data_IF_191101535131
#
_entry.id   IF_191101535131
#
_cell.length_a   1.000
_cell.length_b   1.000
_cell.length_c   1.000
_cell.angle_alpha   90.00
_cell.angle_beta   90.00
_cell.angle_gamma   90.00
#
_symmetry.space_group_name_H-M   'P 1'
#
loop_
_entity.id
_entity.type
_entity.pdbx_description
1 polymer ?
#
# COMPACT_ATOMS: atom_id res chain seq x y z
N UNK A 1 -2.76 -4.82 5.94
CA UNK A 1 -4.98 -4.94 5.38
C UNK A 1 -5.58 -4.23 6.14
N UNK A 2 -5.71 -5.53 7.56
CA UNK A 2 -6.77 -5.20 8.48
C UNK A 2 -6.91 -3.65 9.46
N UNK A 3 -5.54 -3.14 9.73
CA UNK A 3 -5.19 -1.63 9.95
C UNK A 3 -5.98 -0.56 9.15
N UNK A 4 -6.08 -0.93 7.91
CA UNK A 4 -6.32 0.20 6.67
C UNK A 4 -8.03 -0.19 6.91
N UNK A 5 -7.96 -1.46 7.28
CA UNK A 5 -9.87 -2.24 7.46
C UNK A 5 -10.36 -1.34 8.55
N UNK A 6 -9.84 -1.30 9.26
CA UNK A 6 -10.63 -0.54 10.72
C UNK A 6 -10.58 0.93 10.85
N UNK A 7 -10.30 1.81 9.91
CA UNK A 7 -10.30 3.27 9.69
C UNK A 7 -11.54 3.46 9.42
N UNK A 8 -12.59 3.20 8.61
CA UNK A 8 -13.85 3.46 7.82
C UNK A 8 -15.02 3.26 9.28
N UNK A 9 -14.52 2.37 9.87
CA UNK A 9 -15.66 2.39 11.50
C UNK A 9 -14.64 2.92 12.67
N UNK A 10 -13.35 3.39 12.45
CA UNK A 10 -13.57 4.58 13.28
C UNK A 10 -13.71 5.91 13.34
N UNK A 11 -13.81 6.30 11.87
CA UNK A 11 -14.40 7.53 11.49
C UNK A 11 -15.91 7.49 11.37
N UNK A 12 -16.63 6.46 11.20
CA UNK A 12 -18.30 6.68 11.54
C UNK A 12 -18.42 6.78 12.93
N UNK A 13 -17.99 5.87 13.92
CA UNK A 13 -18.11 5.93 15.48
C UNK A 13 -17.46 7.77 16.10
N UNK A 14 -16.90 8.15 14.71
CA UNK A 14 -16.30 9.93 15.54
C UNK A 14 -17.16 10.67 15.16
N UNK A 15 -17.38 11.88 15.97
CA UNK A 15 -18.32 13.01 15.21
C UNK A 15 -17.46 13.71 13.94
N UNK A 16 -15.96 13.96 14.61
CA UNK A 16 -15.08 13.72 13.95
C UNK A 16 -14.13 13.46 14.01
N UNK A 17 -12.40 13.23 13.13
CA UNK A 17 -11.50 12.40 13.79
C UNK A 17 -10.35 13.39 13.25
N UNK A 18 -10.09 14.20 14.33
CA UNK A 18 -8.35 14.80 14.57
C UNK A 18 -7.45 14.37 13.39
N UNK A 19 -6.47 15.03 13.59
CA UNK A 19 -5.12 14.65 12.93
C UNK A 19 -4.13 14.06 14.46
N UNK A 20 -4.50 14.25 14.77
CA UNK A 20 -3.68 13.64 16.61
C UNK A 20 -4.64 12.36 16.78
N UNK A 21 -6.31 12.03 16.58
CA UNK A 21 -6.57 11.30 16.82
C UNK A 21 -6.71 9.99 15.87
N UNK A 22 -6.04 10.51 14.47
CA UNK A 22 -5.65 9.42 13.49
C UNK A 22 -4.16 8.97 13.86
N UNK A 23 -3.20 9.79 14.19
CA UNK A 23 -1.53 9.54 14.23
C UNK A 23 -1.89 8.21 15.40
N UNK A 24 -3.00 8.99 16.81
CA UNK A 24 -2.69 8.09 18.10
C UNK A 24 -3.37 6.67 17.36
N UNK A 25 -4.36 6.20 16.71
CA UNK A 25 -5.08 5.25 16.44
C UNK A 25 -4.17 4.37 15.34
N UNK A 26 -3.47 4.83 14.24
CA UNK A 26 -2.65 4.52 13.54
C UNK A 26 -1.46 3.73 14.34
N UNK A 27 -0.30 4.77 15.26
CA UNK A 27 0.79 3.97 15.56
C UNK A 27 1.19 2.77 15.87
N UNK A 28 0.31 2.29 16.44
CA UNK A 28 0.38 0.94 16.73
C UNK A 28 1.20 -0.23 15.44
N UNK A 29 0.16 0.43 14.97
CA UNK A 29 0.52 -0.98 13.37
C UNK A 29 1.72 0.00 12.76
N UNK A 30 1.87 1.11 13.10
CA UNK A 30 3.51 1.44 12.27
C UNK A 30 4.67 0.76 13.17
N UNK A 31 4.53 0.65 14.57
CA UNK A 31 5.49 0.22 15.41
C UNK A 31 5.19 -1.31 15.35
N UNK A 32 4.43 -2.09 15.07
CA UNK A 32 4.62 -3.25 15.16
C UNK A 32 5.16 -3.92 13.86
N UNK A 33 5.05 -2.99 12.58
CA UNK A 33 4.75 -3.88 10.93
C UNK A 33 5.78 -2.66 10.03
N UNK A 34 7.04 -3.18 10.23
CA UNK A 34 8.44 -1.92 9.50
C UNK A 34 7.64 -1.92 7.81
N UNK A 35 6.99 -2.72 7.46
CA UNK A 35 6.63 -2.34 5.75
C UNK A 35 5.56 -1.50 5.88
N UNK A 36 4.83 -0.76 6.97
CA UNK A 36 3.96 -0.02 6.68
C UNK A 36 5.19 1.33 6.84
N UNK A 37 5.00 2.07 5.39
CA UNK A 37 5.74 3.63 5.44
C UNK A 37 4.72 4.80 6.29
N UNK A 38 3.35 4.86 5.74
CA UNK A 38 2.77 5.62 6.20
C UNK A 38 0.81 5.38 6.21
N UNK A 39 -0.06 5.97 6.59
CA UNK A 39 -1.05 6.02 6.70
C UNK A 39 -1.56 7.62 6.47
N UNK A 40 -2.21 7.63 5.53
CA UNK A 40 -3.22 8.74 5.47
C UNK A 40 -4.57 8.69 4.99
N UNK A 41 -4.77 10.42 4.87
CA UNK A 41 -6.30 10.32 5.17
C UNK A 41 -6.43 11.49 3.81
N UNK A 42 -7.69 11.45 3.06
CA UNK A 42 -8.26 12.45 2.09
C UNK A 42 -9.86 12.75 2.04
N UNK A 43 -9.85 13.32 2.61
CA UNK A 43 -11.39 14.16 2.90
C UNK A 43 -11.79 14.29 0.95
N UNK A 44 -13.19 13.94 0.96
CA UNK A 44 -13.56 14.47 -0.06
C UNK A 44 -14.21 15.75 -0.05
N UNK A 45 -13.67 16.92 -0.66
CA UNK A 45 -13.54 18.28 -0.36
C UNK A 45 -14.43 18.64 -2.15
N UNK A 46 -15.82 18.97 -2.08
CA UNK A 46 -16.51 19.66 -2.91
C UNK A 46 -15.80 20.98 -3.51
N UNK A 47 -15.98 20.82 -4.86
CA UNK A 47 -15.17 22.15 -5.26
C UNK A 47 -15.91 23.37 -5.14
N UNK A 48 -16.73 23.94 -4.94
CA UNK A 48 -17.57 24.63 -4.05
C UNK A 48 -17.15 25.09 -2.70
N UNK A 49 -16.48 24.18 -1.72
CA UNK A 49 -15.94 24.14 -0.23
C UNK A 49 -14.54 24.48 -0.27
N UNK A 50 -13.37 23.98 -1.31
CA UNK A 50 -12.41 23.85 -1.29
C UNK A 50 -11.58 25.49 -0.69
N UNK A 51 -11.97 27.13 -0.93
CA UNK A 51 -11.79 27.72 -0.28
C UNK A 51 -12.17 27.80 1.47
N UNK A 52 -13.26 27.67 1.64
CA UNK A 52 -13.49 27.03 2.87
C UNK A 52 -12.45 25.97 4.09
N UNK A 53 -12.23 24.77 3.47
CA UNK A 53 -11.45 23.58 3.92
C UNK A 53 -10.10 24.04 3.84
N UNK A 54 -9.33 24.71 3.17
CA UNK A 54 -8.42 25.35 2.97
C UNK A 54 -8.10 26.33 4.32
N UNK A 55 -9.01 27.58 4.36
CA UNK A 55 -9.04 28.24 5.43
C UNK A 55 -9.02 27.43 7.01
N UNK A 56 -9.95 26.02 7.24
CA UNK A 56 -9.67 25.58 8.26
C UNK A 56 -8.64 24.75 8.40
N UNK A 57 -8.32 24.27 7.36
CA UNK A 57 -7.03 23.43 7.77
C UNK A 57 -6.08 24.75 8.05
N UNK A 58 -5.67 25.52 7.57
CA UNK A 58 -4.96 26.66 7.97
C UNK A 58 -5.03 27.01 9.54
N UNK A 59 -6.36 27.29 9.63
CA UNK A 59 -6.83 27.54 11.43
C UNK A 59 -6.43 26.19 12.16
N UNK A 60 -6.23 25.43 11.53
CA UNK A 60 -5.97 23.78 12.04
C UNK A 60 -4.44 23.31 12.47
N UNK A 61 -3.54 24.82 11.96
CA UNK A 61 -2.31 24.45 11.78
C UNK A 61 -1.31 23.74 10.81
N UNK A 62 -1.78 23.89 9.93
CA UNK A 62 -1.43 23.35 8.48
C UNK A 62 -1.05 24.85 7.69
N UNK A 63 0.05 25.19 8.01
CA UNK A 63 0.67 26.76 7.37
C UNK A 63 0.57 26.72 6.03
N UNK A 64 -0.10 27.38 4.95
CA UNK A 64 -0.08 27.71 3.59
C UNK A 64 -0.60 26.06 3.24
N UNK A 65 -1.54 25.63 3.22
CA UNK A 65 -2.45 24.75 3.14
C UNK A 65 -3.32 25.28 2.01
N UNK A 66 -2.98 24.29 0.68
CA UNK A 66 -3.63 24.83 -0.66
C UNK A 66 -4.02 23.24 -0.96
N UNK A 67 -5.03 23.26 -1.86
CA UNK A 67 -5.27 22.25 -2.84
C UNK A 67 -4.17 22.34 -4.35
N UNK A 68 -3.24 21.16 -4.82
CA UNK A 68 -2.74 21.40 -6.09
C UNK A 68 -2.65 20.39 -6.66
N UNK A 69 -2.49 20.43 -7.81
CA UNK A 69 -2.29 19.08 -8.56
C UNK A 69 -1.11 19.27 -9.17
N UNK A 70 -0.61 17.53 -9.18
CA UNK A 70 0.86 17.15 -10.00
C UNK A 70 0.89 16.60 -10.88
N UNK A 71 1.67 16.67 -11.87
CA UNK A 71 2.16 15.77 -12.57
C UNK A 71 2.89 14.20 -12.57
N UNK A 72 3.09 13.59 -13.21
CA UNK A 72 3.85 12.42 -13.03
C UNK A 72 4.79 12.39 -12.10
N UNK A 73 5.78 12.77 -12.09
CA UNK A 73 7.21 13.39 -11.94
C UNK A 73 6.86 14.00 -10.11
N UNK A 74 5.80 14.35 -10.01
CA UNK A 74 5.45 15.38 -8.71
C UNK A 74 5.72 16.88 -8.99
N UNK A 75 5.77 17.44 -10.13
CA UNK A 75 6.01 18.89 -10.39
C UNK A 75 4.30 19.29 -9.90
N UNK A 76 4.23 20.36 -9.49
CA UNK A 76 3.20 21.51 -9.51
C UNK A 76 2.86 21.74 -10.78
N UNK A 77 1.32 21.54 -11.36
CA UNK A 77 0.56 21.81 -12.26
C UNK A 77 -0.93 22.67 -11.98
N UNK A 78 -1.50 23.40 -12.77
CA UNK A 78 -2.49 24.30 -12.51
C UNK A 78 -3.77 23.07 -11.93
N UNK A 79 -4.51 23.59 -11.30
CA UNK A 79 -5.38 23.04 -9.92
C UNK A 79 -6.69 22.70 -11.56
N UNK A 80 -6.50 21.36 -11.77
CA UNK A 80 -7.76 20.54 -12.53
C UNK A 80 -9.38 20.79 -12.20
N UNK A 81 -9.94 21.60 -13.20
CA UNK A 81 -11.26 21.56 -12.65
C UNK A 81 -12.39 19.83 -12.48
N UNK A 82 -12.98 20.18 -11.33
CA UNK A 82 -13.35 18.86 -11.05
C UNK A 82 -14.52 19.14 -10.11
N UNK A 83 -15.58 18.24 -10.52
CA UNK A 83 -17.06 18.44 -9.27
C UNK A 83 -16.14 18.51 -7.54
N UNK A 84 -15.39 17.37 -7.36
CA UNK A 84 -14.64 17.25 -5.52
C UNK A 84 -13.06 17.16 -5.91
N UNK A 85 -12.28 17.32 -5.09
CA UNK A 85 -10.90 17.19 -4.58
C UNK A 85 -11.39 15.73 -3.67
N UNK A 86 -9.35 15.28 -3.49
CA UNK A 86 -9.28 14.52 -2.55
C UNK A 86 -7.67 14.90 -2.00
N UNK A 87 -7.53 15.96 -1.07
CA UNK A 87 -6.29 16.10 -1.00
C UNK A 87 -5.69 15.26 0.45
N UNK A 88 -4.50 15.25 0.05
CA UNK A 88 -3.78 14.81 1.19
C UNK A 88 -3.73 15.49 2.50
N UNK A 89 -4.61 15.19 3.44
CA UNK A 89 -5.46 16.41 4.75
C UNK A 89 -3.89 15.79 5.62
N UNK A 90 -3.84 14.76 5.65
CA UNK A 90 -2.92 14.26 7.22
C UNK A 90 -2.56 12.70 7.06
N UNK A 91 -1.59 12.43 7.51
CA UNK A 91 -0.76 11.18 7.63
C UNK A 91 0.02 11.01 8.81
N UNK A 92 0.40 9.61 9.02
CA UNK A 92 1.23 9.29 10.22
C UNK A 92 1.85 7.86 9.61
N UNK A 93 3.63 8.04 9.63
CA UNK A 93 3.46 9.66 9.75
C UNK A 93 3.55 10.63 9.10
N UNK A 94 3.79 12.66 9.25
CA UNK A 94 3.07 13.51 8.37
C UNK A 94 4.35 13.17 7.14
N UNK A 95 4.00 13.45 5.95
CA UNK A 95 4.78 13.79 4.96
C UNK A 95 4.74 15.40 4.12
N UNK A 96 5.45 15.98 4.34
CA UNK A 96 5.12 17.87 4.23
C UNK A 96 4.62 17.60 2.86
N UNK A 97 6.15 17.48 1.98
CA UNK A 97 5.86 17.43 0.09
C UNK A 97 4.36 16.81 0.23
N UNK A 98 3.83 15.87 0.58
CA UNK A 98 2.35 15.42 -0.28
C UNK A 98 1.15 16.16 0.54
N UNK A 99 1.29 16.95 0.97
CA UNK A 99 -0.14 17.48 2.04
C UNK A 99 -0.23 18.79 1.02
N UNK A 100 -1.69 18.26 1.01
CA UNK A 100 -2.33 19.39 -0.29
C UNK A 100 -2.82 19.18 -1.82
N UNK A 101 -1.48 17.77 -1.91
CA UNK A 101 -2.11 17.00 -3.52
C UNK A 101 -2.91 16.35 -3.46
N UNK A 102 -4.51 16.59 -4.60
CA UNK A 102 -5.13 15.94 -5.10
C UNK A 102 -4.99 14.75 -5.51
N UNK A 103 -4.76 13.62 -4.79
CA UNK A 103 -5.25 12.09 -5.50
C UNK A 103 -6.13 12.15 -6.83
N UNK A 104 -7.00 12.71 -6.92
CA UNK A 104 -7.91 12.45 -7.71
C UNK A 104 -7.82 12.99 -9.40
N UNK A 105 -7.10 14.04 -9.18
CA UNK A 105 -6.34 14.92 -10.23
C UNK A 105 -4.82 14.09 -11.19
N UNK A 106 -4.14 12.92 -10.39
CA UNK A 106 -3.06 12.16 -10.56
C UNK A 106 -3.43 11.84 -11.86
N UNK A 107 -2.66 11.42 -12.76
CA UNK A 107 -3.11 10.36 -14.25
C UNK A 107 -2.68 9.21 -13.52
N UNK A 108 -2.41 8.57 -12.85
CA UNK A 108 -2.31 7.02 -12.60
C UNK A 108 -3.09 6.90 -11.25
N UNK A 109 -3.25 7.66 -10.33
CA UNK A 109 -3.95 7.37 -8.84
C UNK A 109 -5.10 7.44 -8.83
N UNK A 110 -5.75 9.37 -9.70
CA UNK A 110 -7.32 9.09 -9.16
C UNK A 110 -7.71 8.12 -10.05
N UNK A 111 -7.91 7.02 -10.80
CA UNK A 111 -8.77 6.23 -11.25
C UNK A 111 -8.53 4.94 -9.96
N UNK A 112 -7.52 5.14 -8.91
CA UNK A 112 -7.69 3.99 -7.51
C UNK A 112 -8.60 4.42 -6.32
N UNK A 113 -8.73 5.99 -6.82
CA UNK A 113 -10.00 6.78 -5.47
C UNK A 113 -11.05 6.48 -6.11
N UNK A 114 -11.23 6.60 -7.43
CA UNK A 114 -12.70 6.14 -7.84
C UNK A 114 -13.50 5.39 -7.59
N UNK A 115 -12.31 3.98 -7.86
CA UNK A 115 -12.66 2.38 -7.84
C UNK A 115 -12.86 2.44 -6.32
N UNK A 116 -12.11 3.17 -5.33
CA UNK A 116 -11.94 2.94 -3.68
C UNK A 116 -13.32 3.37 -3.30
N UNK A 117 -14.16 4.45 -3.79
CA UNK A 117 -15.05 4.93 -3.45
C UNK A 117 -16.44 3.87 -3.80
N UNK A 118 -16.49 3.48 -4.54
CA UNK A 118 -17.49 2.44 -5.67
C UNK A 118 -16.94 1.10 -5.27
N UNK A 119 -15.82 0.61 -4.51
CA UNK A 119 -15.71 -0.93 -4.10
C UNK A 119 -16.21 -1.24 -2.62
N UNK A 120 -16.27 -2.23 -2.70
CA UNK A 120 -17.06 -3.33 -1.09
C UNK A 120 -16.12 -2.71 -0.15
N UNK A 121 -14.88 -2.68 -0.75
CA UNK A 121 -13.50 -3.67 0.33
C UNK A 121 -11.95 -2.35 -0.25
N UNK A 122 -11.14 -2.84 0.58
CA UNK A 122 -10.09 -2.12 -0.35
C UNK A 122 -9.26 -2.24 -1.64
N UNK A 123 -9.02 -1.66 -2.14
CA UNK A 123 -8.47 -1.44 -3.77
C UNK A 123 -6.90 -1.11 -3.54
N UNK A 124 -5.78 -1.96 -4.51
CA UNK A 124 -4.62 -2.02 -4.44
C UNK A 124 -4.26 -1.65 -5.47
N UNK A 125 -3.05 -0.44 -5.19
CA UNK A 125 -2.29 -0.24 -7.04
C UNK A 125 -1.23 -1.94 -7.18
N UNK A 126 -1.00 -1.77 -8.59
CA UNK A 126 0.18 -2.30 -8.96
C UNK A 126 1.69 -1.79 -8.08
N UNK A 127 2.74 -2.52 -8.52
CA UNK A 127 3.69 -1.59 -7.67
C UNK A 127 4.52 -0.47 -8.54
N UNK A 128 4.28 0.75 -8.00
CA UNK A 128 4.91 2.07 -8.01
C UNK A 128 6.08 2.43 -7.07
N UNK A 129 6.60 3.29 -8.14
CA UNK A 129 7.98 4.07 -7.44
C UNK A 129 6.94 5.25 -6.58
N UNK A 130 6.83 5.77 -5.55
CA UNK A 130 6.60 6.88 -4.60
C UNK A 130 7.39 8.17 -5.32
N UNK A 131 6.57 9.68 -5.24
CA UNK A 131 7.16 10.32 -5.05
C UNK A 131 8.04 10.91 -4.41
N UNK A 132 8.23 10.21 -3.37
CA UNK A 132 8.48 10.31 -1.76
C UNK A 132 9.49 9.47 -1.31
N UNK A 133 9.49 8.12 -2.19
CA UNK A 133 10.72 7.32 -2.29
C UNK A 133 12.15 7.59 -3.28
N UNK A 134 12.66 6.90 -2.73
CA UNK A 134 14.36 6.63 -3.06
C UNK A 134 14.17 5.42 -4.90
N UNK A 135 14.74 6.63 -5.81
CA UNK A 135 15.00 5.50 -7.26
C UNK A 135 14.50 3.72 -7.21
N UNK A 136 15.04 3.48 -6.08
CA UNK A 136 15.09 1.61 -6.26
C UNK A 136 13.39 1.25 -5.36
N UNK A 137 12.72 2.29 -4.84
CA UNK A 137 11.97 1.76 -3.49
C UNK A 137 10.50 1.54 -4.64
N UNK A 138 10.32 -0.11 -4.64
CA UNK A 138 9.00 -0.76 -5.32
C UNK A 138 7.74 -0.40 -4.06
N UNK A 139 6.95 0.10 -3.55
CA UNK A 139 5.30 0.38 -2.91
C UNK A 139 4.25 0.18 -3.35
N UNK A 140 3.52 -0.37 -2.82
CA UNK A 140 2.07 -0.49 -3.27
C UNK A 140 1.10 0.39 -2.09
N UNK A 141 0.15 1.01 -2.63
CA UNK A 141 -0.77 1.66 -2.29
C UNK A 141 -2.27 0.59 -1.99
N UNK A 142 -2.78 0.88 -0.88
CA UNK A 142 -4.27 0.16 -0.94
C UNK A 142 -4.90 1.20 -0.02
N UNK A 143 -6.33 2.00 -0.77
CA UNK A 143 -6.75 2.30 -0.48
C UNK A 143 -8.47 2.04 -0.32
N UNK A 144 -9.34 2.64 0.93
CA UNK A 144 -10.32 2.43 1.38
C UNK A 144 -11.27 3.41 1.47
N UNK A 145 -12.37 3.42 1.71
CA UNK A 145 -13.51 4.22 1.08
C UNK A 145 -13.65 4.39 2.56
N UNK A 146 -13.70 5.65 3.03
CA UNK A 146 -14.29 6.58 4.44
C UNK A 146 -15.30 6.91 4.02
N UNK A 147 -16.82 6.66 4.99
CA UNK A 147 -18.01 7.14 5.12
C UNK A 147 -18.35 7.53 6.27
N UNK A 148 -18.50 8.80 6.70
CA UNK A 148 -18.69 9.48 7.96
C UNK A 148 -20.52 9.10 8.54
N UNK A 149 -21.33 9.05 7.66
CA UNK A 149 -22.75 8.62 7.80
C UNK A 149 -22.85 7.12 7.08
N UNK A 150 -22.56 5.52 7.33
CA UNK A 150 -22.50 4.70 6.23
C UNK A 150 -24.02 4.47 5.90
N UNK A 151 -25.16 5.12 6.41
CA UNK A 151 -26.40 5.19 6.26
C UNK A 151 -26.81 5.94 5.28
N UNK A 152 -26.38 6.72 4.86
CA UNK A 152 -26.62 7.42 3.86
C UNK A 152 -26.44 6.69 1.91
N UNK A 153 -26.99 6.39 1.60
CA UNK A 153 -26.84 5.95 0.39
C UNK A 153 -26.82 6.88 -1.06
N UNK A 154 -27.02 7.62 -1.07
CA UNK A 154 -26.77 8.71 -2.11
C UNK A 154 -25.04 9.48 -2.22
N UNK A 155 -24.47 9.02 -1.23
CA UNK A 155 -22.84 9.66 -1.72
C UNK A 155 -21.98 8.48 -1.90
N UNK A 156 -20.85 8.47 -2.71
CA UNK A 156 -20.28 7.68 -3.37
C UNK A 156 -18.73 7.07 -2.12
N UNK A 157 -18.59 8.05 -1.25
CA UNK A 157 -17.57 8.06 -0.65
C UNK A 157 -17.52 9.71 0.29
N UNK A 158 -17.25 9.84 1.57
CA UNK A 158 -16.91 11.22 2.47
C UNK A 158 -14.97 11.33 2.33
N UNK A 159 -14.28 10.39 2.23
CA UNK A 159 -13.03 10.23 1.97
C UNK A 159 -12.15 9.07 1.23
N UNK A 160 -11.21 9.19 1.64
CA UNK A 160 -10.49 7.69 1.45
C UNK A 160 -9.02 7.90 2.65
N UNK A 161 -9.46 6.84 3.12
CA UNK A 161 -7.80 6.27 3.83
C UNK A 161 -6.97 5.33 3.18
N UNK A 162 -5.80 5.42 3.18
CA UNK A 162 -4.67 4.82 2.08
C UNK A 162 -3.72 4.30 3.32
N UNK A 163 -2.74 2.93 2.69
CA UNK A 163 -2.08 2.22 3.48
C UNK A 163 -0.90 2.59 2.55
N UNK A 164 0.36 3.09 2.75
CA UNK A 164 1.69 2.49 2.03
C UNK A 164 2.57 1.58 2.62
N UNK A 165 2.56 0.77 1.61
CA UNK A 165 3.67 -0.50 2.26
C UNK A 165 4.87 -0.41 1.12
N UNK A 166 6.20 -0.33 1.82
CA UNK A 166 7.10 -0.47 0.99
C UNK A 166 7.48 -1.98 1.16
N UNK A 167 7.73 -2.61 0.06
CA UNK A 167 7.36 -4.28 -0.54
C UNK A 167 8.83 -4.93 0.42
N UNK A 168 9.53 -4.68 -0.06
CA UNK A 168 10.70 -5.13 0.52
C UNK A 168 11.20 -5.34 2.28
N UNK A 169 10.89 -3.90 2.86
CA UNK A 169 10.31 -4.71 4.43
C UNK A 169 9.37 -5.47 4.94
N UNK A 170 8.61 -5.74 4.07
CA UNK A 170 7.54 -6.78 4.51
C UNK A 170 7.71 -8.07 3.79
N UNK A 171 8.91 -7.90 2.63
CA UNK A 171 9.25 -9.48 2.53
C UNK A 171 10.50 -9.67 3.64
N UNK A 172 11.33 -8.97 3.98
CA UNK A 172 12.38 -9.11 4.66
C UNK A 172 12.04 -9.59 6.09
N UNK A 173 10.77 -9.05 6.52
CA UNK A 173 9.66 -9.49 7.95
C UNK A 173 9.50 -11.05 7.68
N UNK A 174 8.37 -10.99 6.65
CA UNK A 174 8.12 -12.43 6.28
C UNK A 174 8.95 -13.58 6.25
N UNK A 175 10.18 -13.19 6.20
CA UNK A 175 10.81 -14.30 5.42
C UNK A 175 11.85 -14.75 6.95
N UNK A 176 11.69 -13.88 7.53
CA UNK A 176 12.43 -13.14 8.62
C UNK A 176 14.43 -13.63 8.97
N UNK A 177 14.98 -13.61 10.09
CA UNK A 177 16.33 -13.97 9.49
C UNK A 177 16.77 -15.28 9.46
N UNK A 178 15.49 -16.12 8.54
CA UNK A 178 16.23 -17.66 8.25
C UNK A 178 16.98 -17.37 6.76
N UNK A 179 18.49 -17.61 6.85
CA UNK A 179 18.65 -17.42 5.43
C UNK A 179 18.59 -17.00 4.61
N UNK A 180 17.95 -15.54 4.16
CA UNK A 180 17.73 -14.80 2.65
C UNK A 180 18.68 -15.72 1.59
N UNK A 181 20.11 -15.87 1.95
CA UNK A 181 20.98 -16.47 1.41
C UNK A 181 20.98 -17.66 0.66
N UNK A 182 20.11 -18.50 1.48
CA UNK A 182 19.85 -19.77 0.92
C UNK A 182 18.62 -19.89 -0.24
N UNK A 183 17.72 -19.10 -0.81
CA UNK A 183 16.82 -19.00 -1.32
C UNK A 183 17.01 -17.87 -2.45
N UNK A 184 16.21 -17.66 -3.75
CA UNK A 184 15.94 -16.85 -4.39
C UNK A 184 14.51 -16.68 -4.55
N UNK A 185 13.89 -15.41 -4.24
CA UNK A 185 12.58 -14.95 -4.13
C UNK A 185 12.17 -14.07 -4.86
N UNK A 186 10.98 -14.33 -5.30
CA UNK A 186 10.32 -13.25 -6.77
C UNK A 186 9.01 -13.17 -6.78
N UNK A 187 8.55 -11.69 -6.28
CA UNK A 187 7.23 -11.43 -6.13
C UNK A 187 6.80 -10.93 -7.52
N UNK A 188 5.63 -11.52 -8.27
CA UNK A 188 5.06 -10.73 -9.50
C UNK A 188 4.00 -10.45 -9.06
N UNK A 189 2.75 -9.45 -9.92
CA UNK A 189 1.87 -9.12 -10.69
C UNK A 189 1.45 -9.55 -11.71
N UNK A 190 1.06 -10.51 -12.10
CA UNK A 190 0.34 -11.12 -13.34
C UNK A 190 -0.46 -10.03 -14.34
N UNK A 191 -0.84 -9.00 -13.57
CA UNK A 191 -1.89 -7.94 -14.18
C UNK A 191 -1.39 -6.92 -14.55
N UNK A 192 -0.10 -6.71 -14.20
CA UNK A 192 0.62 -5.71 -14.28
C UNK A 192 1.52 -5.40 -15.61
N UNK A 193 1.90 -4.39 -16.05
CA UNK A 193 2.52 -4.34 -17.55
C UNK A 193 4.06 -4.24 -17.84
N UNK A 194 4.86 -4.91 -18.31
CA UNK A 194 6.29 -4.83 -18.38
C UNK A 194 7.20 -4.89 -16.96
N UNK A 195 7.96 -3.96 -17.01
CA UNK A 195 8.73 -4.19 -15.40
C UNK A 195 8.04 -3.69 -14.04
N UNK A 196 6.98 -3.03 -14.37
CA UNK A 196 6.04 -3.39 -13.50
C UNK A 196 5.12 -4.46 -12.74
N UNK A 197 5.55 -5.72 -13.36
CA UNK A 197 5.22 -6.93 -12.96
C UNK A 197 5.87 -7.55 -11.70
N UNK A 198 7.32 -7.09 -11.84
CA UNK A 198 8.02 -7.63 -10.82
C UNK A 198 7.90 -6.66 -9.48
N UNK A 199 7.31 -6.83 -8.59
CA UNK A 199 6.39 -6.47 -7.19
C UNK A 199 8.08 -6.46 -6.38
N UNK A 200 8.93 -7.77 -6.47
CA UNK A 200 10.09 -7.76 -5.20
C UNK A 200 10.68 -8.87 -6.12
N UNK A 201 12.06 -8.94 -5.46
CA UNK A 201 13.63 -9.72 -6.05
C UNK A 201 14.45 -9.42 -4.87
N UNK A 202 14.90 -10.71 -5.07
CA UNK A 202 16.21 -10.59 -4.09
C UNK A 202 16.92 -10.69 -4.59
N UNK A 203 18.43 -10.79 -4.38
CA UNK A 203 20.12 -10.34 -5.11
C UNK A 203 20.36 -12.02 -5.52
N UNK A 204 19.45 -12.73 -4.85
CA UNK A 204 19.97 -13.87 -5.83
C UNK A 204 18.98 -14.54 -6.89
N UNK A 205 18.27 -14.12 -7.32
CA UNK A 205 17.47 -14.70 -8.49
C UNK A 205 17.89 -13.14 -9.20
N UNK A 206 18.31 -14.13 -10.36
CA UNK A 206 19.05 -13.71 -11.24
C UNK A 206 17.61 -13.60 -12.11
N UNK A 207 18.30 -12.75 -13.29
CA UNK A 207 17.06 -12.14 -14.50
C UNK A 207 15.97 -12.74 -14.58
N UNK A 208 15.10 -12.25 -13.20
CA UNK A 208 13.63 -11.75 -13.20
C UNK A 208 12.94 -12.97 -13.15
N UNK A 209 14.07 -14.30 -13.04
CA UNK A 209 12.80 -15.87 -12.82
C UNK A 209 13.84 -16.32 -11.82
N UNK A 210 13.19 -16.93 -10.41
CA UNK A 210 13.87 -17.38 -9.57
C UNK A 210 14.12 -18.89 -10.76
N UNK A 211 15.23 -19.33 -11.21
CA UNK A 211 15.28 -20.14 -12.27
C UNK A 211 15.46 -21.71 -11.94
N UNK A 212 13.74 -22.17 -12.83
CA UNK A 212 13.55 -23.13 -11.71
C UNK A 212 14.70 -24.39 -13.10
N UNK A 213 15.56 -24.48 -12.17
CA UNK A 213 16.90 -25.03 -13.19
C UNK A 213 16.31 -26.40 -12.97
N UNK A 214 16.03 -26.54 -12.16
CA UNK A 214 15.69 -28.29 -11.98
C UNK A 214 13.97 -28.66 -11.28
N UNK A 215 12.99 -27.95 -11.55
CA UNK A 215 11.75 -28.11 -10.80
C UNK A 215 11.42 -27.89 -9.46
N UNK A 216 11.95 -27.29 -9.14
CA UNK A 216 12.23 -26.90 -7.46
C UNK A 216 11.61 -25.35 -7.14
N UNK A 217 11.29 -24.67 -7.98
CA UNK A 217 10.77 -23.62 -7.24
C UNK A 217 9.08 -23.60 -7.06
N UNK A 218 9.00 -23.44 -5.52
CA UNK A 218 7.38 -23.21 -5.03
C UNK A 218 6.73 -22.35 -5.33
N UNK A 219 5.54 -22.12 -6.11
CA UNK A 219 4.62 -21.44 -6.12
C UNK A 219 3.33 -20.73 -5.46
N UNK A 220 3.23 -19.69 -5.04
CA UNK A 220 1.69 -19.19 -4.78
C UNK A 220 1.33 -18.40 -4.73
N UNK A 221 -0.03 -18.38 -4.96
CA UNK A 221 -1.35 -16.72 -5.20
C UNK A 221 -0.83 -16.32 -3.77
N UNK A 222 -0.53 -15.16 -3.42
CA UNK A 222 -0.94 -13.74 -2.50
C UNK A 222 -2.42 -13.17 -2.72
N UNK A 223 -2.78 -13.22 -2.19
CA UNK A 223 -3.91 -11.79 -2.44
C UNK A 223 -3.93 -10.58 -1.55
N UNK A 224 -3.58 -9.56 -1.72
CA UNK A 224 -3.89 -8.49 -1.72
C UNK A 224 -4.74 -7.32 -1.82
N UNK A 225 -5.88 -7.33 -0.92
CA UNK A 225 -6.86 -5.90 -1.59
C UNK A 225 -7.77 -6.99 -2.67
N UNK A 226 -7.53 -6.09 -3.99
CA UNK A 226 -8.34 -6.91 -4.86
C UNK A 226 -7.54 -7.26 -5.83
N UNK A 227 -6.18 -6.98 -5.73
CA UNK A 227 -4.92 -7.78 -6.36
C UNK A 227 -4.47 -9.57 -6.18
N UNK A 228 -3.89 -10.39 -7.31
CA UNK A 228 -3.45 -11.02 -6.84
C UNK A 228 -1.54 -11.26 -7.36
N UNK A 229 -0.73 -11.44 -6.46
CA UNK A 229 0.33 -11.95 -6.75
C UNK A 229 1.19 -13.24 -7.04
N UNK A 230 2.01 -13.49 -7.33
CA UNK A 230 2.46 -15.05 -7.95
C UNK A 230 3.93 -15.15 -6.69
N UNK A 231 4.14 -15.48 -5.46
CA UNK A 231 5.33 -15.73 -5.38
C UNK A 231 5.93 -16.63 -5.82
N UNK A 232 7.16 -16.67 -5.88
CA UNK A 232 8.17 -17.64 -6.70
C UNK A 232 9.54 -17.83 -5.34
N UNK A 233 9.31 -18.96 -4.64
CA UNK A 233 10.88 -19.41 -4.54
C UNK A 233 11.35 -20.31 -4.74
N UNK A 234 12.91 -20.43 -4.95
CA UNK A 234 13.86 -21.40 -5.47
C UNK A 234 14.98 -21.43 -4.58
N UNK A 235 15.90 -22.85 -4.18
CA UNK A 235 17.25 -22.19 -3.93
C UNK A 235 17.94 -21.74 -4.58
N UNK A 236 18.78 -20.79 -3.98
CA UNK A 236 19.88 -20.17 -4.69
C UNK A 236 20.80 -20.39 -5.01
N UNK A 237 21.32 -19.79 -6.37
CA UNK A 237 23.03 -20.67 -7.05
C UNK A 237 23.95 -20.78 -6.06
N UNK A 238 24.21 -21.81 -5.76
CA UNK A 238 25.45 -22.17 -4.56
C UNK A 238 25.05 -22.45 -3.66
N UNK A 239 23.59 -22.64 -2.84
CA UNK A 239 23.23 -22.95 -1.96
C UNK A 239 23.73 -24.58 -1.67
N UNK A 240 24.04 -25.22 -0.31
CA UNK A 240 24.20 -26.24 -0.01
C UNK A 240 23.00 -27.20 -0.12
N UNK A 241 22.14 -27.21 -0.60
CA UNK A 241 20.88 -27.65 -0.73
C UNK A 241 20.81 -28.57 -1.88
N UNK A 242 21.07 -30.18 -1.07
CA UNK A 242 21.23 -31.26 -1.81
C UNK A 242 20.04 -31.76 -2.50
N UNK A 243 19.46 -32.42 -3.48
CA UNK A 243 18.27 -33.14 -4.16
C UNK A 243 17.82 -34.10 -3.08
N UNK A 244 18.41 -34.45 -2.26
CA UNK A 244 18.73 -35.78 -1.03
C UNK A 244 17.60 -35.34 0.14
N UNK A 245 17.96 -33.95 0.55
CA UNK A 245 17.11 -33.08 1.17
C UNK A 245 15.50 -33.00 1.62
N UNK A 246 14.98 -32.81 -0.06
CA UNK A 246 13.34 -32.86 0.05
C UNK A 246 12.58 -33.12 0.99
N UNK A 247 12.76 -33.19 2.43
CA UNK A 247 11.89 -33.58 3.35
C UNK A 247 12.07 -32.08 4.11
N UNK A 248 13.61 -31.49 4.85
CA UNK A 248 13.44 -29.91 4.43
C UNK A 248 13.14 -29.32 4.35
N UNK A 249 13.11 -29.03 2.67
CA UNK A 249 12.50 -28.24 1.49
C UNK A 249 11.20 -28.13 1.51
N UNK A 250 10.21 -29.57 1.80
CA UNK A 250 8.73 -29.26 2.52
C UNK A 250 8.07 -28.54 3.38
N UNK A 251 9.74 -28.92 4.80
CA UNK A 251 9.11 -28.36 6.18
C UNK A 251 8.99 -26.59 5.64
N UNK A 252 10.40 -26.31 5.22
CA UNK A 252 10.70 -24.84 5.15
C UNK A 252 9.66 -24.11 4.04
N UNK A 253 9.22 -24.58 3.13
CA UNK A 253 8.22 -23.85 2.11
C UNK A 253 6.57 -24.12 3.07
N UNK A 254 6.28 -25.02 3.44
CA UNK A 254 5.83 -25.16 4.73
C UNK A 254 5.58 -24.24 5.83
N UNK A 255 6.67 -24.12 6.20
CA UNK A 255 6.77 -22.97 7.33
C UNK A 255 6.49 -21.48 7.04
N UNK A 256 7.49 -21.24 5.67
CA UNK A 256 7.40 -19.83 4.52
C UNK A 256 5.81 -19.53 4.86
N UNK A 257 5.05 -20.41 4.30
CA UNK A 257 3.64 -20.73 4.23
C UNK A 257 2.80 -20.42 5.03
N UNK A 258 3.33 -21.06 6.32
CA UNK A 258 2.51 -20.82 7.18
C UNK A 258 2.86 -19.76 8.25
N UNK A 259 4.07 -18.93 8.13
CA UNK A 259 4.06 -17.68 8.41
C UNK A 259 3.30 -16.40 7.28
N UNK A 260 3.35 -16.59 6.36
CA UNK A 260 2.62 -15.96 5.14
C UNK A 260 1.10 -15.96 5.43
N UNK A 261 0.46 -17.19 5.46
CA UNK A 261 -0.79 -17.47 6.15
C UNK A 261 -1.02 -17.19 7.61
N UNK A 262 -0.16 -16.98 8.81
CA UNK A 262 -0.76 -16.87 10.23
C UNK A 262 -0.29 -14.91 9.55
N UNK A 263 0.62 -14.38 8.95
CA UNK A 263 0.18 -12.93 8.82
C UNK A 263 -0.79 -12.68 7.85
N UNK A 264 -1.75 -13.52 7.14
CA UNK A 264 -2.88 -13.25 6.82
C UNK A 264 -4.07 -13.68 7.38
N UNK A 265 -3.94 -14.02 8.50
CA UNK A 265 -4.65 -14.92 9.50
C UNK A 265 -4.80 -14.63 10.79
N UNK A 266 -3.82 -14.01 11.26
CA UNK A 266 -4.14 -12.94 12.59
C UNK A 266 -4.53 -11.28 12.34
N UNK A 267 -4.78 -11.45 10.85
CA UNK A 267 -5.88 -10.90 10.99
C UNK A 267 -6.99 -11.11 11.26
N UNK A 268 -7.63 -11.38 12.19
CA UNK A 268 -8.86 -11.82 12.88
C UNK A 268 -8.91 -11.11 14.04
#
# INVERSE_FOLDING_TARGET
LEHLRAIPPFFAASSEVTRQEFSTFVSPALQRHRGIYTFEFLPRVPADRVDVFERAAQAAGFDNFVIRTVDVDGNDVPLKMQDAYFPIYFGEPAIQRVVGIDLRSHPEQGRYIERACSAMGPVATHPLSLIEDADDILSVIAFIAVRFEPTRRDEECDGIAMLILRIRPVVEEAVGATRLADFAISLRDPDASGSRQLVHRNYLAEDGNARDKKGLAAKHEIRFADQTWHLSVAPAAGSTFAPGNAPYWILATGLILSLLAAYSVSAK
#
